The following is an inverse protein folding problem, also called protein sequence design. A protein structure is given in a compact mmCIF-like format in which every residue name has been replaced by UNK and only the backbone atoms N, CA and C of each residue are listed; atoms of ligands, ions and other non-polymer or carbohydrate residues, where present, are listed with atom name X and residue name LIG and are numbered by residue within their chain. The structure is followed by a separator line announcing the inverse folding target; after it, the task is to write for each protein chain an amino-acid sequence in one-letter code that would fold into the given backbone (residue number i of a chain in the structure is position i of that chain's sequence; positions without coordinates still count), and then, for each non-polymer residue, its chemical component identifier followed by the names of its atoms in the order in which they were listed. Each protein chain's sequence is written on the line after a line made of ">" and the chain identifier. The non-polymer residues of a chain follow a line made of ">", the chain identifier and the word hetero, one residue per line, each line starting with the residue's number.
data_IF_808038757813
#
_entry.id   IF_808038757813
#
_cell.length_a   1.000
_cell.length_b   1.000
_cell.length_c   1.000
_cell.angle_alpha   90.00
_cell.angle_beta   90.00
_cell.angle_gamma   90.00
#
_symmetry.space_group_name_H-M   'P 1'
#
loop_
_entity.id
_entity.type
_entity.pdbx_description
1 polymer ?
#
# COMPACT_ATOMS: atom_id res chain seq x y z
N UNK A 1 15.39 21.91 -8.56
CA UNK A 1 14.12 21.18 -7.97
C UNK A 1 14.45 20.35 -7.65
N UNK A 2 14.46 19.98 -6.48
CA UNK A 2 14.13 18.69 -5.34
C UNK A 2 12.73 18.66 -4.96
N UNK A 3 12.66 17.06 -4.95
CA UNK A 3 10.65 16.53 -4.04
C UNK A 3 11.66 16.41 -2.93
N UNK A 4 11.03 16.84 -1.95
CA UNK A 4 11.24 15.94 -0.43
C UNK A 4 10.11 15.49 0.01
N UNK A 5 10.20 14.24 0.29
CA UNK A 5 9.27 13.37 0.25
C UNK A 5 9.16 12.76 1.93
N UNK A 6 8.07 12.73 2.77
CA UNK A 6 7.78 12.44 3.96
C UNK A 6 7.13 10.83 3.24
N UNK A 7 7.55 9.66 3.81
CA UNK A 7 6.67 8.34 4.16
C UNK A 7 6.21 8.22 5.49
N UNK A 8 4.88 8.43 5.57
CA UNK A 8 4.21 8.24 6.72
C UNK A 8 4.23 6.71 6.85
N UNK A 9 4.14 5.72 7.90
CA UNK A 9 4.62 4.61 8.01
C UNK A 9 5.82 3.96 7.45
N UNK A 10 6.52 4.49 7.12
CA UNK A 10 8.23 4.16 6.85
C UNK A 10 8.51 3.07 7.42
N UNK A 11 8.19 2.50 8.75
CA UNK A 11 8.46 1.13 9.41
C UNK A 11 7.90 -0.18 8.85
N UNK A 12 6.51 0.06 8.06
CA UNK A 12 5.71 -1.09 7.18
C UNK A 12 6.26 -1.55 5.99
N UNK A 13 5.76 -2.82 5.36
CA UNK A 13 6.40 -3.42 4.25
C UNK A 13 6.58 -2.33 3.65
N UNK A 14 5.34 -1.78 3.04
CA UNK A 14 5.06 -0.65 1.64
C UNK A 14 5.90 0.38 2.09
N UNK A 15 6.11 1.56 3.19
CA UNK A 15 6.50 2.66 3.41
C UNK A 15 8.05 2.12 3.63
N UNK A 16 8.51 0.67 4.00
CA UNK A 16 10.26 0.67 4.17
C UNK A 16 10.69 0.79 2.28
N UNK A 17 10.26 0.05 1.48
CA UNK A 17 9.94 -0.06 0.62
C UNK A 17 10.12 1.23 -0.41
N UNK A 18 8.96 1.87 0.06
CA UNK A 18 9.03 3.37 -0.55
C UNK A 18 10.17 4.15 -0.22
N UNK A 19 10.71 4.06 1.35
CA UNK A 19 11.79 5.05 1.65
C UNK A 19 12.86 4.74 0.52
N UNK A 20 13.29 3.41 0.46
CA UNK A 20 14.43 2.78 -0.42
C UNK A 20 14.47 3.01 -2.23
N UNK A 21 13.18 3.08 -2.43
CA UNK A 21 12.97 3.77 -3.48
C UNK A 21 12.83 5.28 -3.71
N UNK A 22 12.83 5.91 -2.92
CA UNK A 22 12.97 7.51 -2.74
C UNK A 22 14.74 7.77 -2.65
N UNK A 23 15.35 7.27 -1.86
CA UNK A 23 16.76 6.89 -1.51
C UNK A 23 18.01 6.47 -2.96
N UNK A 24 17.42 5.88 -3.77
CA UNK A 24 17.70 5.33 -5.20
C UNK A 24 17.81 6.70 -6.11
N UNK A 25 16.72 7.29 -5.62
CA UNK A 25 16.24 8.37 -6.83
C UNK A 25 17.19 9.94 -6.47
N UNK A 26 18.22 9.76 -5.36
CA UNK A 26 19.12 10.93 -4.87
C UNK A 26 19.41 11.50 -6.15
N UNK A 27 19.64 12.35 -6.77
CA UNK A 27 19.91 13.83 -5.73
C UNK A 27 18.61 14.74 -5.62
N UNK A 28 17.82 14.08 -6.54
CA UNK A 28 16.38 14.78 -6.97
C UNK A 28 15.39 14.81 -6.13
N UNK A 29 15.26 13.18 -5.56
CA UNK A 29 14.32 12.74 -4.63
C UNK A 29 15.13 13.21 -3.01
N UNK A 30 14.60 13.73 -2.15
CA UNK A 30 15.06 13.65 -0.90
C UNK A 30 13.94 13.05 0.10
N UNK A 31 14.29 11.97 0.95
CA UNK A 31 13.82 11.60 1.77
C UNK A 31 13.73 12.53 3.23
N UNK A 32 12.59 12.92 3.88
CA UNK A 32 12.46 13.09 5.19
C UNK A 32 12.05 12.50 6.22
N UNK A 33 12.64 12.53 7.27
CA UNK A 33 13.25 11.12 8.52
C UNK A 33 11.75 11.94 9.56
N UNK A 34 10.96 11.65 9.89
CA UNK A 34 9.75 12.24 10.70
C UNK A 34 10.33 11.13 12.26
N UNK A 35 9.98 11.78 13.44
CA UNK A 35 9.34 11.18 14.24
C UNK A 35 8.48 9.88 14.59
N UNK A 36 8.52 8.81 14.78
CA UNK A 36 7.67 8.06 15.12
C UNK A 36 6.26 8.76 15.69
N UNK A 37 4.90 8.42 14.84
CA UNK A 37 3.64 8.92 15.09
C UNK A 37 3.39 7.87 16.26
N UNK A 38 2.67 8.36 17.19
CA UNK A 38 2.06 7.52 18.23
C UNK A 38 0.67 6.75 18.00
N UNK A 39 0.53 6.04 17.19
CA UNK A 39 -0.56 5.45 16.37
C UNK A 39 -1.62 4.83 17.40
N UNK A 40 -1.24 4.30 18.92
CA UNK A 40 -2.51 3.59 19.36
C UNK A 40 -2.74 4.82 20.49
N UNK A 41 -2.57 6.15 20.08
CA UNK A 41 -2.83 7.09 21.23
C UNK A 41 -3.32 8.12 20.51
N UNK A 42 -4.82 8.27 20.58
CA UNK A 42 -5.49 9.48 19.63
C UNK A 42 -4.99 10.77 19.95
N UNK A 43 -5.03 11.12 21.08
CA UNK A 43 -4.75 12.05 22.01
C UNK A 43 -3.80 13.02 21.54
N UNK A 44 -2.09 11.75 21.58
CA UNK A 44 -0.86 12.35 21.24
C UNK A 44 -0.72 11.99 20.06
N UNK A 45 -1.36 11.59 18.78
CA UNK A 45 -1.71 11.47 17.27
C UNK A 45 -1.79 12.64 16.80
N UNK A 46 -2.65 14.00 17.09
CA UNK A 46 -3.01 14.79 16.35
C UNK A 46 -1.77 15.72 16.84
N UNK A 47 -0.91 15.94 17.91
CA UNK A 47 0.06 16.87 18.11
C UNK A 47 0.78 16.62 17.42
N UNK A 48 1.15 15.43 17.82
CA UNK A 48 2.88 14.50 16.50
C UNK A 48 2.49 15.28 15.67
N UNK A 49 1.22 14.62 15.13
CA UNK A 49 1.21 14.89 13.02
C UNK A 49 1.28 16.42 12.88
N UNK A 50 0.73 17.16 13.67
CA UNK A 50 0.76 18.74 13.17
C UNK A 50 2.07 19.17 13.51
N UNK A 51 2.99 18.58 14.67
CA UNK A 51 4.11 19.22 14.73
C UNK A 51 5.16 18.75 13.73
N UNK A 52 5.40 17.17 13.31
CA UNK A 52 5.26 16.42 12.18
C UNK A 52 5.50 17.62 10.74
N UNK A 53 4.15 17.97 10.34
CA UNK A 53 3.30 18.33 9.37
C UNK A 53 4.23 19.99 9.13
N UNK A 54 4.35 20.52 10.25
CA UNK A 54 5.03 21.78 9.88
C UNK A 54 6.23 21.53 9.81
N UNK A 55 7.10 20.61 10.51
CA UNK A 55 8.70 20.34 10.18
C UNK A 55 8.79 19.98 9.03
N UNK A 56 7.87 19.50 8.70
CA UNK A 56 8.53 18.50 7.12
C UNK A 56 8.18 19.80 6.46
N UNK A 57 7.27 20.60 5.91
CA UNK A 57 7.06 21.74 5.42
C UNK A 57 7.98 22.88 5.82
N UNK A 58 8.17 23.58 6.62
CA UNK A 58 9.11 24.08 7.33
C UNK A 58 10.52 24.15 6.96
N UNK A 59 11.06 22.64 6.18
CA UNK A 59 12.11 22.30 5.87
C UNK A 59 12.60 22.58 4.62
N UNK A 60 11.05 22.89 3.39
CA UNK A 60 11.39 23.15 2.36
C UNK A 60 12.09 24.62 1.92
N UNK A 61 12.92 24.50 0.75
CA UNK A 61 13.47 25.84 0.40
C UNK A 61 12.98 26.39 -0.82
N UNK A 62 12.97 27.06 -1.35
CA UNK A 62 12.21 28.35 -2.21
C UNK A 62 12.56 26.94 -3.22
N UNK A 63 11.30 26.84 -3.76
CA UNK A 63 11.07 26.20 -5.27
C UNK A 63 11.26 24.72 -5.19
N UNK A 64 11.34 24.00 -4.18
CA UNK A 64 11.20 23.13 -3.50
C UNK A 64 9.57 22.40 -3.52
N UNK A 65 9.54 21.15 -3.94
CA UNK A 65 8.20 20.46 -4.45
C UNK A 65 8.16 19.45 -2.82
N UNK A 66 7.46 19.06 -2.74
CA UNK A 66 6.41 17.83 -1.77
C UNK A 66 6.34 16.69 -2.08
N UNK A 67 5.79 15.93 -1.34
CA UNK A 67 5.33 15.02 -1.34
C UNK A 67 4.89 13.97 -0.09
N UNK A 68 3.58 13.76 -0.04
CA UNK A 68 3.50 12.77 1.19
C UNK A 68 3.32 11.18 1.10
N UNK A 69 3.93 10.33 1.18
CA UNK A 69 3.69 8.72 1.01
C UNK A 69 2.81 8.29 2.43
N UNK A 70 1.76 8.27 2.20
CA UNK A 70 0.64 7.02 3.13
C UNK A 70 0.68 5.91 2.93
N UNK A 71 1.75 5.56 3.51
CA UNK A 71 2.06 3.87 4.02
C UNK A 71 1.69 3.20 5.24
N UNK A 72 0.98 4.03 5.86
CA UNK A 72 0.50 4.07 7.39
C UNK A 72 -1.14 3.17 7.33
N UNK A 73 -1.09 2.00 7.92
CA UNK A 73 -2.23 1.69 8.77
C UNK A 73 -2.29 0.04 9.12
N UNK A 74 -2.52 -0.17 10.11
CA UNK A 74 -2.71 -1.33 10.73
C UNK A 74 -3.93 -2.03 10.18
N UNK A 75 -4.64 -1.43 9.94
CA UNK A 75 -5.87 -2.06 8.88
C UNK A 75 -6.10 -3.49 8.22
N UNK A 76 -6.35 -4.81 8.79
CA UNK A 76 -6.97 -5.85 7.15
C UNK A 76 -7.97 -6.19 7.37
N UNK A 77 -8.01 -7.18 6.21
CA UNK A 77 -9.66 -7.43 6.12
C UNK A 77 -10.49 -7.97 7.47
N UNK A 78 -9.77 -8.73 7.90
CA UNK A 78 -9.97 -8.92 9.81
C UNK A 78 -10.36 -8.00 10.74
N UNK A 79 -9.70 -6.45 10.32
CA UNK A 79 -9.86 -5.69 11.46
C UNK A 79 -11.20 -5.40 12.01
N UNK A 80 -11.00 -5.31 13.53
CA UNK A 80 -12.76 -4.84 14.00
C UNK A 80 -13.14 -3.08 13.60
N UNK A 81 -14.77 -2.68 13.52
CA UNK A 81 -14.92 -1.48 12.92
C UNK A 81 -14.59 -0.59 13.76
N UNK A 82 -14.59 -0.45 15.06
CA UNK A 82 -13.98 0.28 15.88
C UNK A 82 -12.13 1.04 15.63
N UNK A 83 -11.68 0.20 15.32
CA UNK A 83 -10.16 0.21 15.18
C UNK A 83 -10.28 0.71 13.31
N UNK A 84 -10.83 0.92 12.79
CA UNK A 84 -11.01 1.40 11.27
C UNK A 84 -11.45 2.42 11.40
N UNK A 85 -12.71 2.71 12.02
CA UNK A 85 -13.41 4.03 12.42
C UNK A 85 -11.95 5.46 12.58
N UNK A 86 -11.50 4.50 13.89
CA UNK A 86 -10.24 5.37 14.31
C UNK A 86 -8.84 5.43 13.15
N UNK A 87 -8.84 4.32 12.38
CA UNK A 87 -7.80 4.98 10.86
C UNK A 87 -8.37 6.29 10.12
N UNK A 88 -9.88 5.96 9.92
CA UNK A 88 -9.72 7.23 9.00
C UNK A 88 -9.76 8.58 9.98
N UNK A 89 -10.39 8.53 11.18
CA UNK A 89 -9.89 9.98 11.99
C UNK A 89 -8.57 10.31 12.01
N UNK A 90 -7.87 9.55 12.12
CA UNK A 90 -6.16 9.28 12.03
C UNK A 90 -5.74 10.13 10.74
N UNK A 91 -6.30 9.38 9.59
CA UNK A 91 -6.07 9.90 8.02
C UNK A 91 -6.56 11.57 8.37
N UNK A 92 -7.78 11.63 8.92
CA UNK A 92 -8.41 12.88 8.18
C UNK A 92 -7.76 14.13 8.73
N UNK A 93 -7.35 13.89 10.91
CA UNK A 93 -6.27 14.47 11.09
C UNK A 93 -5.33 14.86 10.50
N UNK A 94 -4.59 13.92 10.16
CA UNK A 94 -2.85 14.07 9.33
C UNK A 94 -3.20 14.86 8.26
N UNK A 95 -4.34 14.42 7.73
CA UNK A 95 -4.22 15.36 6.31
C UNK A 95 -5.02 16.84 6.19
N UNK A 96 -5.25 17.13 7.18
CA UNK A 96 -5.89 18.56 8.19
C UNK A 96 -4.61 19.31 8.56
N UNK A 97 -3.84 18.50 9.37
CA UNK A 97 -2.35 19.00 9.68
C UNK A 97 -1.20 19.51 8.42
N UNK A 98 -1.16 18.47 7.53
CA UNK A 98 -0.31 19.02 6.43
C UNK A 98 -0.52 19.47 5.42
N UNK A 99 -2.45 19.91 5.16
CA UNK A 99 -2.79 20.92 4.19
C UNK A 99 -2.92 22.54 4.72
N UNK A 100 -3.45 22.20 6.31
CA UNK A 100 -2.86 23.57 6.77
C UNK A 100 -1.58 23.81 6.85
N UNK A 101 -0.43 23.19 7.20
CA UNK A 101 1.24 23.39 6.85
C UNK A 101 1.37 24.09 5.97
N UNK A 102 0.94 23.60 4.58
CA UNK A 102 0.83 23.56 3.46
C UNK A 102 0.35 25.16 2.54
N UNK A 103 -0.89 25.46 3.87
CA UNK A 103 -1.66 26.44 3.24
C UNK A 103 -0.95 28.05 4.23
N UNK A 104 -0.16 27.73 5.23
CA UNK A 104 0.65 28.68 6.18
C UNK A 104 1.67 28.99 5.35
N UNK A 105 2.03 28.13 4.37
CA UNK A 105 2.98 28.59 3.76
C UNK A 105 3.13 28.76 2.13
N UNK A 106 2.00 28.65 1.66
CA UNK A 106 1.76 28.90 0.46
C UNK A 106 2.13 28.22 -0.84
N UNK A 107 2.53 26.70 -0.04
CA UNK A 107 3.35 25.48 -0.88
C UNK A 107 2.24 24.78 -1.53
N UNK A 108 0.55 24.85 -1.58
CA UNK A 108 -0.33 23.76 -1.92
C UNK A 108 -0.59 23.00 -2.73
N UNK A 109 0.43 24.10 -4.05
CA UNK A 109 0.18 23.68 -5.79
C UNK A 109 1.62 23.38 -5.70
N UNK A 110 2.45 22.75 -4.81
CA UNK A 110 3.82 22.59 -5.10
C UNK A 110 3.77 20.87 -4.48
N UNK A 111 2.18 20.34 -3.51
CA UNK A 111 2.34 19.07 -2.94
C UNK A 111 1.45 18.23 -3.64
N UNK A 112 2.29 16.71 -3.60
CA UNK A 112 1.01 15.38 -3.60
C UNK A 112 1.31 14.80 -2.24
N UNK A 113 0.37 14.30 -2.40
CA UNK A 113 -0.47 13.40 -1.36
C UNK A 113 -0.68 12.18 -2.10
N UNK A 114 0.03 11.29 -1.75
CA UNK A 114 -0.27 9.49 -2.25
C UNK A 114 -1.15 9.07 -0.84
N UNK A 115 -2.08 8.25 -0.81
CA UNK A 115 -2.75 6.99 -0.58
C UNK A 115 -2.50 5.94 -0.76
N UNK A 116 -2.28 4.62 0.05
CA UNK A 116 -2.18 2.90 -0.26
C UNK A 116 -3.46 2.79 0.06
N UNK A 117 -4.15 2.28 -0.91
CA UNK A 117 -5.58 1.97 -1.17
C UNK A 117 -5.43 0.56 -1.38
N UNK A 118 -6.58 0.08 -1.20
CA UNK A 118 -6.81 -1.34 -1.70
C UNK A 118 -7.52 -1.85 -2.73
N UNK A 119 -6.85 -2.20 -3.81
CA UNK A 119 -7.94 -2.65 -4.65
C UNK A 119 -8.39 -4.28 -4.71
N UNK A 120 -8.08 -5.22 -3.89
CA UNK A 120 -8.42 -6.33 -3.23
C UNK A 120 -9.80 -5.91 -2.25
N UNK A 121 -10.04 -5.32 -1.58
CA UNK A 121 -10.69 -4.85 -0.68
C UNK A 121 -12.11 -3.75 -1.47
N UNK A 122 -11.87 -3.10 -2.39
CA UNK A 122 -12.49 -1.72 -2.89
C UNK A 122 -13.52 -2.63 -3.94
N UNK A 123 -12.54 -3.77 -4.84
CA UNK A 123 -13.57 -4.12 -5.56
C UNK A 123 -13.98 -6.20 -5.61
N UNK A 124 -14.20 -6.41 -4.14
CA UNK A 124 -14.28 -7.35 -3.28
C UNK A 124 -15.60 -8.27 -3.93
N UNK A 125 -16.63 -7.40 -4.36
CA UNK A 125 -18.35 -7.84 -4.68
C UNK A 125 -18.30 -7.08 -6.38
N UNK A 126 -17.28 -6.92 -7.20
CA UNK A 126 -17.55 -6.43 -8.33
C UNK A 126 -17.57 -7.58 -9.30
N UNK A 127 -18.95 -7.60 -9.67
CA UNK A 127 -18.70 -8.75 -11.47
C UNK A 127 -17.81 -8.27 -12.78
N UNK A 128 -17.34 -9.42 -13.32
CA UNK A 128 -16.96 -9.55 -14.96
C UNK A 128 -15.33 -8.89 -14.38
N UNK A 129 -14.19 -9.95 -14.07
CA UNK A 129 -12.94 -9.36 -14.11
C UNK A 129 -12.55 -9.69 -15.29
N UNK A 130 -12.02 -9.05 -16.00
CA UNK A 130 -10.59 -8.20 -15.19
C UNK A 130 -11.34 -6.57 -14.60
N UNK A 131 -11.18 -6.15 -13.29
CA UNK A 131 -11.36 -5.08 -12.85
C UNK A 131 -10.21 -3.60 -13.55
N UNK A 132 -11.03 -2.60 -13.42
CA UNK A 132 -9.66 -1.54 -13.96
C UNK A 132 -10.39 -0.48 -12.71
N UNK A 133 -9.78 0.84 -13.16
CA UNK A 133 -9.98 2.19 -12.23
C UNK A 133 -11.51 2.28 -12.96
N UNK A 134 -12.11 2.10 -13.85
CA UNK A 134 -13.56 2.70 -14.01
C UNK A 134 -14.50 1.38 -13.67
N UNK A 135 -14.11 0.53 -13.22
CA UNK A 135 -15.03 -0.66 -12.32
C UNK A 135 -15.97 0.21 -10.88
N UNK A 136 -16.86 0.34 -10.56
CA UNK A 136 -17.19 0.81 -9.67
C UNK A 136 -16.70 -0.08 -8.43
N UNK A 137 -16.36 0.63 -7.71
CA UNK A 137 -16.42 0.05 -6.29
C UNK A 137 -17.49 -0.75 -5.70
N UNK A 138 -17.32 -2.02 -5.32
CA UNK A 138 -18.32 -2.74 -4.94
C UNK A 138 -17.48 -3.72 -3.48
N UNK A 139 -17.20 -3.04 -2.49
CA UNK A 139 -16.53 -3.42 -1.11
C UNK A 139 -17.80 -4.28 -0.56
N UNK A 140 -17.31 -5.83 -0.04
CA UNK A 140 -17.78 -6.62 0.46
C UNK A 140 -18.01 -7.03 1.98
N UNK A 141 -16.45 -6.19 2.63
CA UNK A 141 -15.95 -6.11 3.89
C UNK A 141 -16.15 -4.99 4.28
N UNK A 142 -15.85 -4.74 5.74
CA UNK A 142 -15.57 -3.87 6.28
C UNK A 142 -14.27 -3.43 6.30
N UNK A 143 -13.29 -3.56 6.02
CA UNK A 143 -12.03 -3.24 5.38
C UNK A 143 -11.98 -2.54 4.31
N UNK A 144 -13.05 -3.26 2.91
CA UNK A 144 -12.98 -2.41 1.79
C UNK A 144 -13.86 -0.88 1.73
N UNK A 145 -14.81 -0.90 3.09
CA UNK A 145 -15.94 -0.12 3.09
C UNK A 145 -14.57 1.15 3.29
N UNK A 146 -14.24 0.90 4.67
CA UNK A 146 -13.08 1.62 5.23
C UNK A 146 -12.01 2.19 4.08
N UNK A 147 -11.45 1.86 3.20
CA UNK A 147 -10.84 2.21 2.00
C UNK A 147 -11.58 3.10 1.26
N UNK A 148 -12.72 2.88 0.98
CA UNK A 148 -13.46 3.91 0.03
C UNK A 148 -13.79 4.93 0.61
N UNK A 149 -14.29 4.87 1.50
CA UNK A 149 -13.86 6.17 2.75
C UNK A 149 -12.98 7.00 2.53
N UNK A 150 -11.68 5.94 2.83
CA UNK A 150 -10.53 6.68 2.48
C UNK A 150 -10.16 7.49 1.37
N UNK A 151 -10.62 6.82 0.60
CA UNK A 151 -10.03 7.47 -0.47
C UNK A 151 -11.02 9.11 -0.93
N UNK A 152 -12.61 8.46 -0.84
CA UNK A 152 -13.19 9.52 -0.30
C UNK A 152 -12.66 11.01 0.18
N UNK A 153 -12.03 10.59 1.63
CA UNK A 153 -11.38 12.14 2.33
C UNK A 153 -9.81 12.31 1.69
N UNK A 154 -9.27 11.51 0.79
CA UNK A 154 -8.29 11.91 0.61
C UNK A 154 -8.79 12.68 -0.82
N UNK A 155 -9.73 12.84 -1.78
CA UNK A 155 -10.29 13.90 -2.92
C UNK A 155 -11.01 14.54 -1.75
N UNK A 156 -11.93 14.34 -0.82
CA UNK A 156 -12.03 16.16 -0.03
C UNK A 156 -10.75 16.89 0.58
N UNK A 157 -9.85 16.18 0.85
CA UNK A 157 -8.66 16.81 1.34
C UNK A 157 -8.12 17.81 -0.13
N UNK A 158 -8.09 17.12 -1.06
CA UNK A 158 -7.13 17.14 -2.18
C UNK A 158 -8.07 18.89 -2.81
N UNK A 159 -9.47 18.59 -2.94
CA UNK A 159 -10.43 19.56 -3.36
C UNK A 159 -10.25 20.90 -2.11
N UNK A 160 -10.00 20.26 -0.48
CA UNK A 160 -10.16 21.69 0.45
C UNK A 160 -8.86 22.16 0.50
N UNK A 161 -7.47 21.70 0.12
CA UNK A 161 -6.40 22.14 0.20
C UNK A 161 -5.53 22.54 -1.01
N UNK A 162 -6.53 22.06 -2.26
CA UNK A 162 -5.67 22.51 -3.61
C UNK A 162 -4.55 21.28 -3.91
N UNK A 163 -4.10 20.59 -2.91
CA UNK A 163 -2.83 19.71 -3.19
C UNK A 163 -3.28 18.59 -3.56
N UNK A 164 -2.35 18.23 -4.73
CA UNK A 164 -3.37 17.04 -5.63
C UNK A 164 -2.78 15.85 -5.13
N UNK A 165 -3.37 14.63 -5.28
CA UNK A 165 -3.65 13.56 -4.97
C UNK A 165 -3.95 12.40 -5.87
N UNK A 166 -2.95 11.34 -5.36
CA UNK A 166 -2.41 10.26 -6.17
C UNK A 166 -2.97 8.85 -4.99
N UNK A 167 -4.02 7.92 -5.72
CA UNK A 167 -5.04 7.12 -4.64
C UNK A 167 -4.35 5.84 -5.89
N UNK A 168 -3.49 5.16 -4.84
CA UNK A 168 -3.00 3.75 -5.23
C UNK A 168 -3.64 2.91 -5.34
N UNK A 169 -4.83 1.75 -5.95
CA UNK A 169 -5.56 1.12 -5.05
C UNK A 169 -4.05 -0.35 -5.43
N UNK A 170 -3.82 -0.87 -4.57
CA UNK A 170 -2.91 -2.11 -4.61
C UNK A 170 -3.56 -3.33 -4.40
N UNK A 171 -2.64 -4.16 -5.20
CA UNK A 171 -3.18 -5.37 -5.23
C UNK A 171 -2.55 -6.41 -4.46
N UNK A 172 -2.56 -7.30 -3.87
CA UNK A 172 -1.68 -8.35 -3.12
C UNK A 172 -0.31 -8.09 -2.61
N UNK A 173 -0.30 -7.32 -2.18
CA UNK A 173 1.39 -6.86 -1.30
C UNK A 173 2.44 -8.08 -1.10
N UNK A 174 3.70 -8.73 -1.25
CA UNK A 174 4.00 -9.32 -0.60
C UNK A 174 5.75 -8.84 -0.80
N UNK A 175 6.84 -9.30 0.46
CA UNK A 175 8.30 -9.37 0.26
C UNK A 175 8.87 -9.07 1.53
N UNK A 176 10.39 -9.26 1.12
CA UNK A 176 10.76 -8.78 2.49
C UNK A 176 10.61 -7.84 3.51
N UNK A 177 10.54 -8.24 4.69
CA UNK A 177 9.90 -7.45 6.14
C UNK A 177 8.43 -6.82 6.27
N UNK A 178 8.28 -8.35 5.47
CA UNK A 178 6.35 -8.32 6.04
C UNK A 178 6.03 -8.66 7.94
N UNK A 179 5.53 -7.69 8.21
CA UNK A 179 5.41 -8.34 9.32
C UNK A 179 4.50 -9.49 9.99
N UNK A 180 4.41 -10.55 10.40
CA UNK A 180 3.62 -11.97 10.81
C UNK A 180 2.79 -12.21 11.51
N UNK A 181 2.67 -10.62 12.43
CA UNK A 181 1.90 -10.42 13.45
C UNK A 181 0.61 -10.10 12.55
N UNK A 182 0.34 -9.76 12.04
CA UNK A 182 -1.05 -9.61 10.69
C UNK A 182 -1.55 -10.99 10.00
N UNK A 183 -2.92 -11.47 10.68
CA UNK A 183 -3.01 -12.40 9.39
C UNK A 183 -4.11 -11.98 7.70
N UNK A 184 -2.38 -11.49 7.32
CA UNK A 184 -2.37 -10.78 5.72
C UNK A 184 -1.46 -11.28 5.21
N UNK A 185 -1.30 -11.38 3.83
CA UNK A 185 -0.19 -11.95 2.95
C UNK A 185 0.28 -13.32 3.05
N UNK A 186 -0.62 -14.18 2.49
CA UNK A 186 -0.45 -15.71 1.87
C UNK A 186 1.14 -16.21 1.79
N UNK A 187 1.73 -15.47 0.89
CA UNK A 187 3.21 -15.74 0.42
C UNK A 187 4.19 -15.76 1.49
N UNK A 188 3.71 -14.80 2.77
CA UNK A 188 4.69 -14.67 4.18
C UNK A 188 4.24 -15.35 4.92
N UNK A 189 2.95 -16.02 5.47
CA UNK A 189 3.20 -17.51 6.08
C UNK A 189 3.01 -19.09 5.27
N UNK A 190 2.53 -18.99 4.01
CA UNK A 190 3.27 -20.08 3.47
C UNK A 190 4.98 -20.48 3.38
N UNK A 191 5.63 -19.63 3.77
CA UNK A 191 7.36 -19.21 3.76
C UNK A 191 7.36 -19.45 5.34
N UNK A 192 6.39 -18.57 6.35
CA UNK A 192 6.71 -19.39 7.52
C UNK A 192 6.43 -20.91 7.85
N UNK A 193 5.30 -21.41 7.27
CA UNK A 193 4.82 -22.54 7.83
C UNK A 193 5.71 -23.41 6.87
N UNK A 194 6.95 -23.21 5.86
CA UNK A 194 8.28 -24.58 5.68
C UNK A 194 8.88 -24.13 6.37
N UNK A 195 9.47 -22.99 7.52
CA UNK A 195 10.31 -23.09 8.44
C UNK A 195 9.86 -23.68 9.80
N UNK A 196 8.64 -23.39 10.14
CA UNK A 196 7.87 -23.79 11.44
C UNK A 196 7.01 -25.05 11.20
N UNK A 197 6.81 -25.66 12.52
CA UNK A 197 5.66 -26.76 12.72
C UNK A 197 4.24 -25.93 12.45
N UNK A 198 4.03 -24.82 12.37
CA UNK A 198 3.28 -24.52 12.30
C UNK A 198 2.24 -24.64 10.99
N UNK A 199 0.95 -24.64 10.53
CA UNK A 199 0.50 -24.87 9.18
C UNK A 199 0.05 -23.79 8.89
N UNK A 200 0.17 -22.92 7.56
CA UNK A 200 -0.51 -22.14 6.55
C UNK A 200 -1.94 -22.57 6.57
N UNK A 201 -3.24 -21.54 7.27
CA UNK A 201 -4.32 -22.17 6.73
C UNK A 201 -4.78 -21.25 5.64
N UNK A 202 -5.48 -22.41 4.86
CA UNK A 202 -5.93 -21.94 3.70
C UNK A 202 -7.66 -21.87 3.45
N UNK A 203 -8.31 -20.84 3.38
CA UNK A 203 -9.92 -20.96 3.45
C UNK A 203 -10.62 -20.56 2.48
N UNK A 204 -10.20 -20.48 1.34
CA UNK A 204 -10.70 -20.16 0.01
C UNK A 204 -10.38 -21.60 -1.10
N UNK A 205 -11.27 -21.51 -2.17
CA UNK A 205 -10.86 -22.42 -2.98
C UNK A 205 -9.23 -22.56 -3.52
N UNK A 206 -8.96 -23.41 -4.09
CA UNK A 206 -7.96 -23.63 -4.79
C UNK A 206 -7.42 -22.33 -6.06
N UNK A 207 -8.87 -22.88 -6.70
CA UNK A 207 -9.01 -21.90 -8.03
C UNK A 207 -8.76 -20.17 -7.90
N UNK A 208 -9.08 -20.32 -6.42
CA UNK A 208 -9.25 -18.55 -6.32
C UNK A 208 -7.89 -18.21 -6.93
N UNK A 209 -8.31 -16.78 -7.98
CA UNK A 209 -7.46 -16.07 -8.43
C UNK A 209 -6.98 -14.43 -7.81
N UNK A 210 -5.48 -14.35 -7.68
CA UNK A 210 -5.23 -13.42 -6.86
C UNK A 210 -4.16 -12.98 -7.67
N UNK A 211 -4.07 -11.63 -7.94
CA UNK A 211 -2.62 -10.81 -8.28
C UNK A 211 -1.84 -10.56 -7.13
N UNK A 212 -0.34 -10.96 -7.17
CA UNK A 212 0.26 -10.33 -6.00
C UNK A 212 1.65 -9.76 -6.41
N UNK A 213 2.02 -9.16 -5.84
CA UNK A 213 2.93 -7.33 -6.18
C UNK A 213 4.01 -7.61 -5.49
N UNK A 214 5.21 -7.41 -6.22
CA UNK A 214 6.32 -7.58 -5.36
C UNK A 214 6.64 -6.29 -4.65
N UNK A 215 7.01 -6.07 -3.43
CA UNK A 215 6.35 -4.78 -2.36
C UNK A 215 8.00 -3.86 -3.37
N UNK A 216 9.14 -3.95 -4.00
CA UNK A 216 10.00 -3.23 -4.09
C UNK A 216 9.27 -2.47 -5.78
N UNK A 217 8.88 -3.40 -6.31
CA UNK A 217 8.43 -3.06 -7.52
C UNK A 217 7.23 -2.14 -7.67
N UNK A 218 6.36 -2.33 -6.50
CA UNK A 218 5.42 -1.36 -6.32
C UNK A 218 5.69 -0.41 -5.64
N UNK A 219 6.35 -0.22 -4.58
CA UNK A 219 7.31 1.01 -4.35
C UNK A 219 8.05 2.17 -5.08
N UNK A 220 8.65 1.40 -6.31
CA UNK A 220 8.83 1.94 -7.56
C UNK A 220 7.88 2.67 -8.61
N UNK A 221 6.65 1.85 -8.59
CA UNK A 221 5.71 1.95 -9.16
C UNK A 221 5.14 2.95 -8.73
N UNK A 222 4.85 3.42 -7.30
CA UNK A 222 4.23 4.41 -6.48
C UNK A 222 5.06 5.48 -6.56
N UNK A 223 6.61 5.84 -6.76
CA UNK A 223 7.49 6.73 -6.73
C UNK A 223 7.14 7.70 -8.42
N UNK A 224 6.66 6.43 -9.06
CA UNK A 224 6.76 6.92 -10.91
C UNK A 224 5.36 7.52 -10.79
N UNK A 225 4.42 7.18 -9.99
CA UNK A 225 3.26 7.24 -10.05
C UNK A 225 2.51 8.98 -9.67
N UNK A 226 3.37 9.29 -8.29
CA UNK A 226 3.49 10.28 -7.81
C UNK A 226 4.07 11.32 -8.59
N UNK A 227 5.59 10.97 -9.13
CA UNK A 227 6.38 11.53 -10.45
C UNK A 227 5.01 12.19 -11.39
N UNK A 228 4.34 11.29 -12.22
CA UNK A 228 3.45 11.55 -13.06
C UNK A 228 2.31 12.43 -12.71
N UNK A 229 1.52 12.02 -11.20
CA UNK A 229 0.53 13.18 -10.87
C UNK A 229 1.32 14.81 -10.75
N UNK A 230 2.33 14.95 -10.21
CA UNK A 230 2.98 16.38 -10.22
C UNK A 230 3.83 17.08 -11.05
N UNK A 231 3.78 16.30 -12.46
CA UNK A 231 3.90 16.63 -13.64
C UNK A 231 2.73 17.13 -14.40
N UNK A 232 1.73 16.28 -13.91
CA UNK A 232 0.76 16.70 -14.87
C UNK A 232 -0.09 18.16 -13.18
N UNK A 233 0.36 18.01 -12.12
CA UNK A 233 0.36 19.14 -11.43
C UNK A 233 0.54 20.79 -12.17
N UNK A 234 1.55 20.53 -12.42
CA UNK A 234 2.12 21.80 -13.34
C UNK A 234 1.56 22.06 -14.76
N UNK A 235 0.69 21.32 -15.13
CA UNK A 235 0.52 21.15 -16.69
C UNK A 235 -1.11 21.80 -16.61
N UNK A 236 -1.78 21.37 -15.55
CA UNK A 236 -3.42 21.41 -15.35
C UNK A 236 -4.07 21.79 -14.03
N UNK A 237 -2.99 21.80 -12.93
CA UNK A 237 -3.56 22.42 -11.69
C UNK A 237 -3.91 21.66 -11.00
N UNK A 238 -4.67 21.58 -10.16
CA UNK A 238 -4.70 20.78 -8.83
C UNK A 238 -5.01 19.23 -9.46
N UNK A 239 -4.86 18.29 -9.17
CA UNK A 239 -5.43 16.82 -9.72
C UNK A 239 -5.61 15.87 -8.59
N UNK A 240 -6.72 15.07 -8.73
CA UNK A 240 -6.68 13.84 -7.94
C UNK A 240 -6.92 12.88 -8.99
N UNK A 241 -6.44 11.46 -8.72
CA UNK A 241 -5.82 10.99 -9.92
C UNK A 241 -6.13 9.09 -8.80
N UNK A 242 -6.64 8.32 -9.55
CA UNK A 242 -6.89 7.00 -9.19
C UNK A 242 -6.49 5.94 -9.88
N UNK A 243 -5.04 5.24 -9.50
CA UNK A 243 -4.03 4.26 -10.53
C UNK A 243 -4.58 2.72 -9.46
N UNK A 244 -4.92 1.65 -10.31
CA UNK A 244 -4.76 0.09 -9.90
C UNK A 244 -3.00 0.10 -9.70
N UNK A 245 -2.10 -0.32 -8.87
CA UNK A 245 -1.15 -0.55 -8.58
C UNK A 245 -0.99 -1.94 -8.41
N UNK A 246 -0.49 -2.89 -9.81
CA UNK A 246 -1.05 -4.31 -9.45
C UNK A 246 0.29 -5.00 -10.53
N UNK A 247 0.35 -6.11 -10.64
CA UNK A 247 1.70 -7.11 -11.06
C UNK A 247 1.10 -6.95 -12.79
N UNK A 248 -0.06 -7.60 -12.86
CA UNK A 248 -0.99 -7.44 -13.83
C UNK A 248 -0.87 -8.98 -14.56
N UNK A 249 -0.69 -10.11 -13.63
CA UNK A 249 -0.81 -11.45 -13.13
C UNK A 249 -1.32 -12.15 -12.50
N UNK A 250 -2.71 -12.80 -12.81
CA UNK A 250 -3.38 -13.27 -12.22
C UNK A 250 -2.60 -14.70 -11.51
N UNK A 251 -3.03 -15.18 -10.37
CA UNK A 251 -2.35 -16.81 -9.87
C UNK A 251 -3.49 -17.38 -9.48
N UNK A 252 -3.49 -18.34 -9.38
CA UNK A 252 -4.43 -19.14 -8.37
C UNK A 252 -3.95 -19.66 -7.36
N UNK A 253 -4.73 -20.10 -6.13
CA UNK A 253 -3.74 -20.66 -4.92
C UNK A 253 -2.95 -21.35 -5.51
N UNK A 254 -3.51 -22.77 -5.98
CA UNK A 254 -2.67 -23.87 -6.47
C UNK A 254 -1.59 -23.81 -7.30
N UNK A 255 -1.97 -22.69 -8.11
CA UNK A 255 -0.15 -22.32 -9.03
C UNK A 255 0.61 -21.84 -8.00
N UNK A 256 0.28 -21.23 -7.01
CA UNK A 256 0.83 -20.19 -5.90
C UNK A 256 1.78 -21.34 -4.71
N UNK A 257 1.31 -22.03 -4.93
CA UNK A 257 1.27 -23.63 -3.96
C UNK A 257 2.22 -24.62 -4.28
N UNK A 258 2.08 -24.79 -5.61
CA UNK A 258 3.16 -25.15 -7.33
C UNK A 258 4.60 -24.66 -7.20
N UNK A 259 4.09 -23.11 -7.07
CA UNK A 259 5.72 -22.12 -7.14
C UNK A 259 6.45 -22.18 -6.14
N UNK A 260 5.32 -21.65 -4.87
CA UNK A 260 6.32 -22.14 -3.84
C UNK A 260 6.94 -23.55 -3.03
N UNK A 261 6.16 -24.72 -3.23
CA UNK A 261 7.24 -26.26 -3.63
C UNK A 261 8.53 -26.26 -4.43
N UNK A 262 8.43 -25.65 -5.73
CA UNK A 262 9.57 -25.68 -6.85
C UNK A 262 10.71 -24.69 -6.45
N UNK A 263 10.11 -23.64 -5.90
CA UNK A 263 11.40 -22.60 -4.98
C UNK A 263 12.03 -22.92 -4.24
N UNK A 264 10.85 -24.05 -2.54
CA UNK A 264 11.50 -24.25 -1.38
C UNK A 264 12.31 -25.37 -2.09
N UNK A 265 12.02 -26.14 -2.79
CA UNK A 265 12.55 -28.34 -2.59
C UNK A 265 11.55 -28.35 -1.76
N UNK A 266 10.38 -28.24 -0.71
CA UNK A 266 10.26 -28.62 0.15
C UNK A 266 8.15 -28.51 0.14
N UNK A 267 7.25 -29.13 1.44
CA UNK A 267 6.23 -28.90 1.26
C UNK A 267 5.53 -27.73 2.53
N UNK A 268 5.35 -26.50 2.05
CA UNK A 268 4.62 -25.96 3.29
C UNK A 268 3.55 -26.43 3.99
N UNK A 269 3.81 -26.72 5.04
CA UNK A 269 2.56 -27.14 6.02
C UNK A 269 1.19 -26.32 5.85
N UNK A 270 0.07 -27.07 5.02
CA UNK A 270 -1.03 -26.13 4.65
C UNK A 270 -2.41 -26.80 5.56
N UNK A 271 -3.31 -26.68 5.71
CA UNK A 271 -4.69 -26.71 6.32
C UNK A 271 -5.08 -26.19 4.93
N UNK A 272 -6.12 -26.79 5.02
CA UNK A 272 -7.58 -26.46 4.06
C UNK A 272 -8.46 -26.35 5.38
N UNK A 273 -9.29 -25.22 5.23
CA UNK A 273 -10.19 -25.16 6.44
C UNK A 273 -11.16 -24.44 5.64
N UNK A 274 -12.70 -24.30 6.38
CA UNK A 274 -13.72 -23.42 6.11
C UNK A 274 -13.91 -22.41 7.01
N UNK A 275 -13.99 -21.24 6.48
CA UNK A 275 -14.35 -20.42 6.74
C UNK A 275 -15.80 -19.57 6.56
N UNK A 276 -16.58 -18.66 7.43
CA UNK A 276 -17.93 -18.27 7.52
C UNK A 276 -17.22 -16.98 6.16
N UNK A 277 -16.42 -16.20 6.17
CA UNK A 277 -16.09 -15.06 5.81
C UNK A 277 -15.25 -15.85 3.79
N UNK A 278 -15.35 -16.84 4.07
CA UNK A 278 -14.57 -17.68 2.87
C UNK A 278 -15.98 -17.25 1.16
N UNK A 279 -17.12 -17.17 1.92
CA UNK A 279 -18.02 -16.70 0.81
C UNK A 279 -17.84 -15.15 0.72
N UNK A 280 -17.22 -14.30 1.52
CA UNK A 280 -16.85 -13.17 1.43
C UNK A 280 -15.42 -12.67 0.22
N UNK A 281 -15.46 -13.32 -0.32
CA UNK A 281 -13.95 -13.59 -0.78
C UNK A 281 -14.33 -14.05 -2.76
N UNK A 282 -14.07 -12.84 -3.65
CA UNK A 282 -14.26 -13.33 -5.12
C UNK A 282 -13.57 -14.26 -4.84
N UNK A 283 -14.12 -15.32 -6.02
CA UNK A 283 -13.36 -16.31 -6.57
C UNK A 283 -11.84 -15.84 -7.79
N UNK A 284 -12.84 -14.91 -8.62
CA UNK A 284 -11.47 -14.47 -9.08
C UNK A 284 -10.96 -12.64 -9.02
N UNK A 285 -10.37 -12.55 -8.91
CA UNK A 285 -10.04 -10.86 -8.86
C UNK A 285 -8.80 -10.38 -9.42
N UNK A 286 -9.11 -10.80 -10.84
CA UNK A 286 -7.85 -9.99 -11.40
C UNK A 286 -8.26 -8.68 -11.76
N UNK A 287 -6.70 -8.04 -11.67
CA UNK A 287 -6.98 -6.51 -12.24
C UNK A 287 -5.90 -5.45 -13.03
N UNK A 288 -5.59 -5.35 -13.57
CA UNK A 288 -5.93 -3.92 -14.51
C UNK A 288 -5.56 -2.59 -14.19
N UNK A 289 -4.45 -2.42 -15.12
CA UNK A 289 -4.67 -0.73 -14.49
C UNK A 289 -4.43 0.12 -16.01
N UNK A 290 -5.45 0.77 -16.27
CA UNK A 290 -5.40 1.68 -17.69
C UNK A 290 -5.16 2.82 -17.45
N UNK A 291 -4.62 3.62 -16.68
CA UNK A 291 -4.33 4.67 -16.40
C UNK A 291 -3.04 5.15 -16.47
N UNK A 292 -2.27 5.50 -17.46
CA UNK A 292 -0.79 5.93 -17.62
C UNK A 292 -0.36 4.34 -17.44
N UNK A 293 -0.67 3.67 -18.27
CA UNK A 293 -0.39 2.31 -18.49
C UNK A 293 1.48 2.47 -19.07
N UNK A 294 1.74 3.46 -19.17
CA UNK A 294 3.40 3.78 -19.79
C UNK A 294 4.47 3.69 -18.26
N UNK A 295 3.29 3.74 -17.15
CA UNK A 295 4.12 3.63 -16.08
C UNK A 295 4.30 2.39 -15.03
N UNK A 296 3.67 1.39 -16.09
CA UNK A 296 3.49 0.02 -15.81
C UNK A 296 4.54 -0.70 -16.66
N UNK A 297 5.21 -0.07 -17.91
CA UNK A 297 5.96 -0.92 -18.95
C UNK A 297 7.35 -0.76 -18.14
N UNK A 298 7.21 -1.63 -16.83
CA UNK A 298 8.78 -1.90 -16.62
C UNK A 298 8.76 -3.77 -16.37
N UNK A 299 10.51 -3.71 -16.17
CA UNK A 299 10.14 -5.35 -15.88
C UNK A 299 10.09 -5.44 -14.13
N UNK A 300 9.17 -6.79 -13.94
CA UNK A 300 9.35 -6.59 -12.66
C UNK A 300 9.64 -8.09 -12.02
N UNK A 301 9.26 -8.14 -11.30
CA UNK A 301 10.62 -8.93 -10.27
C UNK A 301 9.58 -10.30 -10.47
N UNK A 302 10.13 -11.20 -11.02
CA UNK A 302 8.97 -12.40 -11.06
C UNK A 302 8.80 -13.05 -10.31
N UNK A 303 7.28 -13.35 -10.16
CA UNK A 303 6.97 -14.10 -8.82
C UNK A 303 7.70 -15.18 -8.37
N UNK A 304 8.30 -16.15 -8.67
CA UNK A 304 9.28 -17.20 -8.17
C UNK A 304 10.42 -16.31 -7.32
N UNK A 305 11.02 -15.12 -8.05
CA UNK A 305 12.13 -14.59 -7.34
C UNK A 305 11.71 -13.99 -6.05
N UNK A 306 10.49 -13.21 -6.20
CA UNK A 306 10.11 -12.20 -4.81
C UNK A 306 9.93 -13.53 -3.84
N UNK A 307 9.12 -15.08 -4.41
CA UNK A 307 8.97 -15.72 -2.92
C UNK A 307 10.02 -16.33 -2.60
N UNK A 308 11.02 -16.21 -3.20
CA UNK A 308 12.66 -16.68 -2.83
C UNK A 308 13.01 -15.42 -2.26
N UNK A 309 13.25 -14.66 -2.12
CA UNK A 309 13.59 -13.37 -1.75
C UNK A 309 12.48 -13.50 -0.14
N UNK A 310 11.85 -13.37 -0.12
CA UNK A 310 10.40 -13.51 1.38
C UNK A 310 10.85 -14.43 2.09
N UNK A 311 11.11 -15.71 1.69
CA UNK A 311 11.49 -16.89 2.21
C UNK A 311 12.88 -16.23 2.92
N UNK A 312 13.99 -15.96 2.15
CA UNK A 312 15.27 -15.85 2.71
C UNK A 312 15.17 -14.93 3.51
N UNK A 313 14.36 -13.78 3.36
CA UNK A 313 14.14 -12.74 4.99
C UNK A 313 13.24 -13.50 6.27
N UNK A 314 12.54 -14.50 5.79
CA UNK A 314 11.76 -15.17 7.00
C UNK A 314 12.92 -15.96 7.60
N UNK A 315 13.55 -16.87 6.89
CA UNK A 315 14.14 -17.90 7.41
C UNK A 315 15.56 -17.27 8.10
N UNK A 316 16.36 -15.77 7.64
CA UNK A 316 17.13 -15.04 7.91
C UNK A 316 16.46 -14.36 9.52
N UNK A 317 15.28 -14.13 9.87
CA UNK A 317 14.45 -13.30 10.92
C UNK A 317 14.68 -14.52 12.28
N UNK A 318 13.85 -15.62 11.45
CA UNK A 318 14.08 -17.02 12.48
C UNK A 318 15.23 -16.76 13.09
N UNK A 319 16.39 -17.47 12.12
CA UNK A 319 17.79 -17.54 13.01
C UNK A 319 18.44 -16.96 13.85
N UNK A 320 17.80 -14.96 13.92
CA UNK A 320 17.78 -14.41 14.52
C UNK A 320 16.86 -14.07 15.85
N UNK A 321 16.22 -15.48 16.11
CA UNK A 321 14.98 -15.08 16.85
C UNK A 321 14.21 -14.25 17.34
N UNK A 322 14.00 -13.91 15.75
CA UNK A 322 12.81 -12.53 15.54
C UNK A 322 11.45 -12.71 15.04
#
# INVERSE_FOLDING_TARGET
>A
MTLRVWTIGARGLLGAACVRSVLRRAPYWVAHESRPLPWSDASRFADAVDEAGREFIDALNEGDEWAVLWAGGAAVTSTPQALLDHEIDQLTIALDAIGRAARIRNVESQGTFFYASSAGGVYGGSVDPPFDERTLPAPISPYGQFKVVAEKTVRQFSDRYEVSSAIGRISNLYGPGQRMDKMQGIISHLALAQYSPRPASIFVPLETVRDYFYVDDCADLVCRFVGRVRDETRTAGTVSVTKNLVSGQGVTIGELLGLMRDVSKGHPHVMLGSSSTAALQAVDLRIQSNVWPELDRVEKTPLAAGIFATMQNILSSIQRGQ
#
